data_IF_724555549732
#
_entry.id   IF_724555549732
#
_cell.length_a   1.000
_cell.length_b   1.000
_cell.length_c   1.000
_cell.angle_alpha   90.00
_cell.angle_beta   90.00
_cell.angle_gamma   90.00
#
_symmetry.space_group_name_H-M   'P 1'
#
loop_
_entity.id
_entity.type
_entity.pdbx_description
1 polymer ?
#
# COMPACT_ATOMS: atom_id res chain seq x y z
N UNK A 1 13.22 12.71 -18.75
CA UNK A 1 13.29 14.91 -18.57
C UNK A 1 12.15 14.77 -17.56
N UNK A 2 12.61 15.92 -16.95
CA UNK A 2 11.80 16.57 -15.57
C UNK A 2 10.94 17.87 -16.21
N UNK A 3 10.07 18.10 -15.74
CA UNK A 3 9.20 19.00 -15.99
C UNK A 3 8.75 19.29 -14.52
N UNK A 4 8.88 20.96 -14.53
CA UNK A 4 8.16 21.48 -13.28
C UNK A 4 6.90 22.26 -13.25
N UNK A 5 6.01 22.01 -13.07
CA UNK A 5 4.77 22.84 -13.27
C UNK A 5 4.22 23.59 -12.13
N UNK A 6 3.50 24.68 -11.84
CA UNK A 6 3.19 25.42 -10.75
C UNK A 6 1.70 24.18 -9.69
N UNK A 7 1.39 24.24 -8.61
CA UNK A 7 0.39 23.80 -8.54
C UNK A 7 -0.89 24.14 -8.81
N UNK A 8 -0.92 25.36 -9.03
CA UNK A 8 -2.28 25.81 -9.53
C UNK A 8 -3.00 25.09 -11.07
N UNK A 9 -1.79 24.97 -11.55
CA UNK A 9 -1.50 24.04 -12.85
C UNK A 9 -2.00 22.52 -12.91
N UNK A 10 -2.03 22.32 -12.04
CA UNK A 10 -2.26 20.62 -11.46
C UNK A 10 -3.44 20.16 -11.88
N UNK A 11 -3.56 19.51 -13.03
CA UNK A 11 -4.91 18.92 -13.40
C UNK A 11 -5.11 17.35 -13.40
N UNK A 12 -6.02 16.82 -13.64
CA UNK A 12 -6.51 15.35 -13.08
C UNK A 12 -5.45 14.52 -14.20
N UNK A 13 -5.31 14.93 -15.33
CA UNK A 13 -4.45 14.51 -16.60
C UNK A 13 -3.20 13.82 -16.26
N UNK A 14 -2.49 14.90 -15.16
CA UNK A 14 -0.99 14.78 -14.69
C UNK A 14 -1.31 13.55 -13.71
N UNK A 15 -2.45 13.51 -12.42
CA UNK A 15 -2.65 12.12 -11.90
C UNK A 15 -2.93 11.38 -12.57
N UNK A 16 -3.12 10.91 -13.47
CA UNK A 16 -3.70 9.59 -14.30
C UNK A 16 -2.89 9.20 -15.33
N UNK A 17 -1.20 10.45 -15.44
CA UNK A 17 -0.41 9.87 -16.70
C UNK A 17 0.68 9.52 -15.81
N UNK A 18 0.56 9.40 -13.96
CA UNK A 18 1.73 8.87 -13.43
C UNK A 18 1.68 7.18 -13.31
N UNK A 19 2.65 6.63 -13.03
CA UNK A 19 2.73 5.57 -12.69
C UNK A 19 2.59 5.13 -11.40
N UNK A 20 2.98 6.28 -10.84
CA UNK A 20 3.08 6.57 -9.33
C UNK A 20 3.17 7.98 -8.95
N UNK A 21 2.58 8.26 -7.86
CA UNK A 21 2.37 9.87 -7.27
C UNK A 21 3.31 9.96 -5.60
N UNK A 22 4.52 10.52 -5.90
CA UNK A 22 5.53 10.60 -4.69
C UNK A 22 4.75 11.79 -3.94
N UNK A 23 5.13 11.27 -2.74
CA UNK A 23 4.68 12.63 -1.89
C UNK A 23 5.15 12.97 -0.43
N UNK A 24 5.05 13.64 0.25
CA UNK A 24 6.11 13.39 1.77
C UNK A 24 5.57 13.37 3.04
N UNK A 25 3.97 13.59 3.29
CA UNK A 25 3.22 13.41 4.03
C UNK A 25 1.92 12.41 3.75
N UNK A 26 1.48 11.58 5.04
CA UNK A 26 0.55 10.62 4.74
C UNK A 26 -0.72 11.13 4.64
N UNK A 27 -0.82 12.15 5.09
CA UNK A 27 -2.01 13.15 4.87
C UNK A 27 -2.24 13.16 3.19
N UNK A 28 -1.29 13.96 2.61
CA UNK A 28 -1.50 13.78 1.44
C UNK A 28 -1.67 12.54 0.49
N UNK A 29 -0.64 11.78 0.84
CA UNK A 29 -0.76 10.18 0.46
C UNK A 29 -2.37 9.76 0.22
N UNK A 30 -3.09 9.88 1.37
CA UNK A 30 -4.16 9.65 1.93
C UNK A 30 -5.80 10.29 0.87
N UNK A 31 -4.97 11.12 0.72
CA UNK A 31 -6.00 12.43 -0.08
C UNK A 31 -6.23 12.10 -1.29
N UNK A 32 -4.31 11.63 -1.95
CA UNK A 32 -4.10 11.42 -3.56
C UNK A 32 -4.98 9.93 -3.80
N UNK A 33 -4.90 9.16 -3.28
CA UNK A 33 -5.06 7.87 -3.36
C UNK A 33 -6.51 7.38 -3.32
N UNK A 34 -7.84 8.51 -2.53
CA UNK A 34 -8.93 8.49 -2.73
C UNK A 34 -8.93 9.18 -3.57
N UNK A 35 -8.57 10.27 -4.09
CA UNK A 35 -8.68 11.09 -5.51
C UNK A 35 -8.71 9.99 -6.80
N UNK A 36 -7.25 9.45 -6.52
CA UNK A 36 -6.85 8.54 -7.90
C UNK A 36 -8.34 7.53 -7.95
N UNK A 37 -8.82 6.87 -7.26
CA UNK A 37 -9.58 5.69 -6.83
C UNK A 37 -11.02 6.66 -7.53
N UNK A 38 -11.74 7.70 -7.10
CA UNK A 38 -12.72 8.22 -7.31
C UNK A 38 -12.45 8.63 -8.94
N UNK A 39 -11.05 9.16 -9.59
CA UNK A 39 -11.05 9.52 -11.17
C UNK A 39 -10.74 8.28 -11.71
N UNK A 40 -10.73 6.98 -10.94
CA UNK A 40 -10.99 5.45 -11.85
C UNK A 40 -12.17 4.94 -11.82
N UNK A 41 -13.56 5.80 -10.76
CA UNK A 41 -14.89 5.56 -11.01
C UNK A 41 -14.71 4.09 -10.11
N UNK A 42 -13.58 4.09 -8.73
CA UNK A 42 -13.87 3.22 -8.00
C UNK A 42 -14.77 3.52 -6.46
N UNK A 43 -15.41 2.79 -6.13
CA UNK A 43 -15.95 3.09 -4.75
C UNK A 43 -15.90 2.05 -3.73
N UNK A 44 -16.43 2.03 -2.62
CA UNK A 44 -16.10 1.43 -1.47
C UNK A 44 -14.60 0.68 -1.29
N UNK A 45 -14.50 -0.75 -1.05
CA UNK A 45 -13.06 -1.04 -0.20
C UNK A 45 -12.97 -1.62 -1.47
N UNK A 46 -11.73 -2.26 -1.18
CA UNK A 46 -10.91 -2.42 -2.52
C UNK A 46 -11.43 -3.54 -3.55
N UNK A 47 -11.29 -3.02 -4.85
CA UNK A 47 -11.57 -3.42 -6.49
C UNK A 47 -10.63 -4.00 -6.93
N UNK A 48 -10.74 -5.11 -8.23
CA UNK A 48 -9.87 -5.47 -9.08
C UNK A 48 -9.37 -4.22 -9.86
N UNK A 49 -8.41 -4.22 -10.23
CA UNK A 49 -7.58 -3.40 -10.67
C UNK A 49 -7.36 -2.25 -9.90
N UNK A 50 -7.14 -2.37 -8.32
CA UNK A 50 -6.83 -1.36 -7.64
C UNK A 50 -5.38 -1.21 -7.40
N UNK A 51 -4.28 -0.20 -7.36
CA UNK A 51 -2.60 -0.66 -6.80
C UNK A 51 -3.21 -0.69 -5.50
N UNK A 52 -2.16 -1.37 -5.00
CA UNK A 52 -2.21 -1.44 -3.12
C UNK A 52 -0.63 -1.58 -3.03
N UNK A 53 0.20 -1.22 -2.00
CA UNK A 53 1.11 -1.03 -1.25
C UNK A 53 1.33 -1.94 -0.35
N UNK A 54 2.15 -3.05 0.28
CA UNK A 54 2.63 -3.90 1.14
C UNK A 54 3.12 -3.17 2.55
N UNK A 55 2.21 -3.15 3.44
CA UNK A 55 3.13 -2.47 4.88
C UNK A 55 3.54 -3.38 5.89
N UNK A 56 3.88 -4.44 5.18
CA UNK A 56 4.99 -5.68 6.02
C UNK A 56 5.43 -6.45 5.52
N UNK A 57 6.51 -6.90 6.15
CA UNK A 57 7.05 -8.35 5.97
C UNK A 57 6.51 -9.83 6.05
N UNK A 58 6.53 -10.32 5.21
CA UNK A 58 5.54 -11.59 5.42
C UNK A 58 6.68 -12.92 4.93
N UNK A 59 7.64 -13.03 5.31
CA UNK A 59 8.72 -14.02 4.81
C UNK A 59 8.25 -15.33 4.68
N UNK A 60 7.08 -15.65 5.36
CA UNK A 60 6.46 -17.14 4.56
C UNK A 60 5.12 -17.44 4.02
N UNK A 61 4.65 -16.00 3.17
CA UNK A 61 4.05 -15.92 2.34
C UNK A 61 4.83 -15.73 0.84
N UNK A 62 5.43 -16.99 0.63
CA UNK A 62 6.02 -17.16 -0.92
C UNK A 62 4.98 -17.14 -2.09
N UNK A 63 5.41 -16.22 -3.40
CA UNK A 63 4.80 -16.67 -4.35
C UNK A 63 5.54 -18.05 -5.36
N UNK A 64 5.08 -18.20 -6.70
CA UNK A 64 6.06 -19.50 -7.20
C UNK A 64 7.39 -19.55 -7.46
N UNK A 65 7.93 -18.30 -7.65
CA UNK A 65 8.94 -18.53 -7.38
C UNK A 65 9.69 -18.26 -6.05
N UNK A 66 9.17 -18.36 -5.15
CA UNK A 66 9.48 -17.85 -3.76
C UNK A 66 10.54 -16.86 -3.06
N UNK A 67 10.07 -15.71 -4.00
CA UNK A 67 9.85 -14.19 -3.59
C UNK A 67 8.69 -14.07 -2.67
N UNK A 68 9.03 -13.75 -1.22
CA UNK A 68 8.63 -13.12 -0.16
C UNK A 68 7.26 -11.94 -0.34
N UNK A 69 6.41 -12.04 0.22
CA UNK A 69 5.73 -10.50 0.23
C UNK A 69 6.05 -9.46 1.32
N UNK A 70 6.52 -8.22 0.61
CA UNK A 70 7.77 -7.36 1.47
C UNK A 70 7.00 -6.48 1.59
N UNK A 71 6.98 -5.96 2.46
CA UNK A 71 6.98 -3.58 2.54
C UNK A 71 7.41 -3.41 1.95
N UNK A 72 6.69 -2.47 1.09
CA UNK A 72 7.22 -1.54 -0.02
C UNK A 72 6.87 -2.18 -0.99
N UNK A 73 6.20 -3.12 -1.14
CA UNK A 73 5.73 -4.14 -2.83
C UNK A 73 5.01 -3.27 -2.96
N UNK A 74 4.72 -2.82 -4.46
CA UNK A 74 3.54 -2.53 -5.04
C UNK A 74 2.73 -3.61 -5.65
N UNK A 75 1.92 -3.88 -6.33
CA UNK A 75 0.89 -4.60 -7.09
C UNK A 75 -0.11 -4.29 -7.13
N UNK A 76 -1.09 -4.60 -8.17
CA UNK A 76 -2.29 -4.36 -8.53
C UNK A 76 -3.16 -5.84 -7.83
N UNK A 77 -4.61 -5.26 -7.57
CA UNK A 77 -5.16 -6.29 -6.92
C UNK A 77 -6.21 -7.27 -8.01
N UNK A 78 -6.61 -8.28 -7.80
CA UNK A 78 -7.38 -9.36 -9.04
C UNK A 78 -8.02 -9.97 -8.36
N UNK A 79 -9.54 -11.01 -9.41
CA UNK A 79 -9.96 -11.70 -8.14
C UNK A 79 -10.28 -10.98 -6.84
N UNK A 80 -11.24 -9.74 -6.71
CA UNK A 80 -11.03 -9.55 -5.62
C UNK A 80 -12.26 -9.61 -4.91
N UNK A 81 -12.63 -10.31 -3.49
CA UNK A 81 -13.78 -10.39 -2.79
C UNK A 81 -13.67 -10.56 -1.29
N UNK A 82 -14.94 -10.08 -0.85
CA UNK A 82 -15.33 -10.17 0.89
C UNK A 82 -14.43 -12.06 1.33
N UNK A 83 -14.14 -11.63 2.31
CA UNK A 83 -13.72 -12.83 2.91
C UNK A 83 -13.95 -13.19 4.57
N UNK A 84 -13.20 -13.85 5.99
CA UNK A 84 -13.14 -13.97 6.68
C UNK A 84 -11.59 -14.40 7.00
N UNK A 85 -10.81 -14.67 8.11
CA UNK A 85 -10.16 -15.38 9.09
C UNK A 85 -10.61 -15.67 10.61
N UNK A 86 -11.09 -16.51 11.31
CA UNK A 86 -11.08 -17.22 12.48
C UNK A 86 -9.82 -17.03 13.41
N UNK A 87 -10.32 -16.06 14.21
CA UNK A 87 -9.35 -16.15 15.85
C UNK A 87 -9.05 -17.62 16.43
N UNK A 88 -9.13 -18.51 17.06
CA UNK A 88 -8.93 -19.39 17.96
C UNK A 88 -10.03 -18.94 19.02
N UNK A 89 -10.97 -19.74 19.46
CA UNK A 89 -11.48 -18.93 20.75
C UNK A 89 -10.77 -19.08 22.04
N UNK A 90 -9.93 -19.75 21.61
CA UNK A 90 -8.96 -19.46 23.39
C UNK A 90 -8.18 -18.40 23.44
N UNK A 91 -8.34 -17.73 22.13
CA UNK A 91 -7.03 -16.45 22.32
C UNK A 91 -8.39 -15.47 22.68
N UNK A 92 -8.15 -14.57 23.81
CA UNK A 92 -9.52 -13.49 24.20
C UNK A 92 -9.06 -12.54 23.64
N UNK A 93 -9.89 -12.45 22.15
CA UNK A 93 -10.30 -11.17 21.35
C UNK A 93 -11.99 -11.10 21.42
N UNK A 94 -12.35 -9.70 20.84
CA UNK A 94 -13.38 -9.10 21.24
C UNK A 94 -14.48 -9.76 19.94
N UNK A 95 -13.51 -9.99 18.77
CA UNK A 95 -13.87 -10.73 17.63
C UNK A 95 -13.25 -11.57 17.28
N UNK A 96 -14.01 -13.04 17.30
CA UNK A 96 -12.90 -14.48 16.64
C UNK A 96 -13.37 -14.41 15.34
N UNK A 97 -14.30 -14.05 14.44
CA UNK A 97 -14.10 -13.59 12.91
C UNK A 97 -13.66 -12.12 12.35
N UNK A 98 -13.01 -12.19 12.04
CA UNK A 98 -12.33 -10.83 11.39
C UNK A 98 -12.46 -11.08 9.97
N UNK A 99 -13.25 -10.02 9.10
CA UNK A 99 -13.29 -9.78 8.21
C UNK A 99 -12.29 -9.19 7.71
N UNK A 100 -12.20 -10.00 6.14
CA UNK A 100 -10.88 -9.58 5.18
C UNK A 100 -11.51 -9.37 3.83
N UNK A 101 -10.47 -8.68 3.08
CA UNK A 101 -10.69 -9.16 1.63
C UNK A 101 -9.64 -9.82 0.95
N UNK A 102 -10.18 -11.41 0.65
CA UNK A 102 -9.04 -12.24 -0.61
C UNK A 102 -9.20 -11.93 -1.77
N UNK A 103 -7.75 -11.62 -2.04
CA UNK A 103 -7.55 -11.14 -3.36
C UNK A 103 -5.70 -12.34 -3.78
N UNK A 104 -6.02 -11.81 -5.52
CA UNK A 104 -4.51 -12.23 -5.90
C UNK A 104 -3.71 -10.58 -6.03
N UNK A 105 -2.51 -11.05 -5.79
CA UNK A 105 -1.62 -9.62 -5.82
C UNK A 105 -0.68 -9.68 -7.02
N UNK A 106 -1.45 -8.76 -7.71
CA UNK A 106 0.22 -8.98 -9.10
C UNK A 106 1.13 -8.05 -8.99
N UNK A 107 2.24 -7.89 -8.20
CA UNK A 107 3.46 -7.45 -8.07
C UNK A 107 4.01 -6.80 -9.35
N UNK A 108 4.45 -5.43 -9.14
CA UNK A 108 5.21 -4.53 -10.42
C UNK A 108 6.12 -5.64 -11.58
N UNK A 109 6.51 -6.81 -10.25
CA UNK A 109 7.70 -7.55 -11.38
C UNK A 109 7.51 -8.90 -10.29
N UNK A 110 8.18 -9.68 -10.86
CA UNK A 110 7.62 -11.23 -10.43
C UNK A 110 6.60 -12.21 -10.63
N UNK A 111 6.43 -13.11 -9.62
CA UNK A 111 4.95 -13.48 -10.02
C UNK A 111 3.84 -13.36 -8.89
N UNK A 112 2.67 -13.56 -9.60
CA UNK A 112 1.25 -12.86 -8.43
C UNK A 112 1.37 -13.77 -7.24
N UNK A 113 0.99 -13.45 -6.14
CA UNK A 113 0.39 -13.86 -4.66
C UNK A 113 -0.95 -14.27 -4.80
N UNK A 114 -1.08 -15.51 -5.08
CA UNK A 114 -2.89 -15.73 -5.04
C UNK A 114 -2.98 -15.88 -3.47
N UNK A 115 -4.60 -16.07 -3.76
CA UNK A 115 -5.27 -16.05 -2.36
C UNK A 115 -4.95 -15.45 -1.26
N UNK A 116 -4.43 -13.85 -1.39
CA UNK A 116 -3.86 -13.55 0.06
C UNK A 116 -4.91 -12.84 0.60
N UNK A 117 -5.04 -13.11 1.78
CA UNK A 117 -6.47 -12.42 2.77
C UNK A 117 -5.54 -10.78 3.18
N UNK A 118 -6.68 -10.05 2.67
CA UNK A 118 -5.92 -8.39 2.91
C UNK A 118 -6.65 -8.08 4.07
N UNK A 119 -6.36 -7.25 5.55
CA UNK A 119 -7.21 -6.75 6.52
C UNK A 119 -7.86 -6.16 5.99
N UNK A 120 -9.21 -5.88 5.90
CA UNK A 120 -10.21 -4.50 5.53
C UNK A 120 -10.04 -3.53 5.65
N UNK A 121 -9.88 -3.62 7.59
CA UNK A 121 -9.70 -2.62 8.27
C UNK A 121 -8.68 -1.82 7.71
N UNK A 122 -7.42 -2.38 7.74
CA UNK A 122 -6.15 -1.75 7.39
C UNK A 122 -6.27 -1.14 6.04
N UNK A 123 -6.52 -1.80 5.39
CA UNK A 123 -6.70 -0.88 3.70
C UNK A 123 -7.70 0.19 3.57
N UNK A 124 -8.70 0.59 4.66
CA UNK A 124 -9.44 1.42 4.81
C UNK A 124 -9.21 2.41 5.35
N UNK A 125 -8.37 2.61 6.45
CA UNK A 125 -7.90 3.03 7.73
C UNK A 125 -6.81 3.23 8.08
N UNK A 126 -5.67 2.28 7.88
CA UNK A 126 -4.69 1.74 8.25
C UNK A 126 -4.32 1.46 9.85
N UNK A 127 -5.87 1.45 10.58
CA UNK A 127 -5.47 0.46 11.38
C UNK A 127 -5.81 -0.65 11.24
N UNK A 128 -5.10 -1.98 12.16
CA UNK A 128 -5.47 -3.50 11.77
C UNK A 128 -6.74 -3.86 12.56
N UNK A 129 -7.36 -4.63 12.17
CA UNK A 129 -8.09 -5.34 12.82
C UNK A 129 -8.59 -6.00 14.15
N UNK A 130 -6.84 -6.35 14.25
CA UNK A 130 -6.65 -7.20 15.08
C UNK A 130 -5.44 -6.47 16.46
N UNK A 131 -5.40 -6.64 17.56
CA UNK A 131 -5.11 -6.10 18.42
C UNK A 131 -3.98 -7.07 18.39
N UNK A 132 -2.51 -6.13 18.64
CA UNK A 132 -1.07 -6.50 18.74
C UNK A 132 -0.51 -7.80 19.57
N UNK A 133 -1.39 -7.73 21.12
CA UNK A 133 -1.49 -8.89 21.98
C UNK A 133 -2.05 -10.13 21.14
N UNK A 134 -3.02 -10.35 20.50
CA UNK A 134 -3.99 -11.02 19.85
C UNK A 134 -2.84 -11.57 18.38
N UNK A 135 -1.79 -10.49 17.82
CA UNK A 135 -0.82 -11.13 17.03
C UNK A 135 0.00 -11.48 17.43
N UNK A 136 0.73 -10.98 19.22
CA UNK A 136 1.40 -11.64 19.84
C UNK A 136 1.35 -12.97 19.64
N UNK A 137 0.32 -13.06 20.49
CA UNK A 137 -0.17 -14.46 21.04
C UNK A 137 -0.27 -15.71 19.71
N UNK A 138 -0.63 -15.46 18.55
CA UNK A 138 -0.70 -15.72 17.23
C UNK A 138 0.81 -16.34 16.92
N UNK A 139 1.70 -15.12 16.94
CA UNK A 139 3.48 -15.87 17.25
C UNK A 139 3.94 -16.57 17.57
N UNK A 140 3.63 -16.60 19.22
CA UNK A 140 4.26 -17.52 20.39
C UNK A 140 3.61 -18.94 19.70
N UNK A 141 2.51 -19.15 19.08
CA UNK A 141 1.96 -20.25 18.75
C UNK A 141 2.53 -20.84 17.31
N UNK A 142 3.23 -20.02 16.60
CA UNK A 142 3.49 -20.60 15.08
C UNK A 142 2.30 -20.24 14.24
N UNK A 143 1.32 -19.21 14.62
CA UNK A 143 -0.17 -19.23 14.02
C UNK A 143 -0.46 -18.28 13.42
N UNK A 144 1.16 -17.43 12.92
CA UNK A 144 0.72 -16.02 12.32
C UNK A 144 0.41 -15.95 11.18
N UNK A 145 0.60 -16.60 10.32
CA UNK A 145 0.31 -17.07 9.16
C UNK A 145 -1.85 -17.02 9.18
N UNK A 146 -2.61 -17.49 10.17
CA UNK A 146 -3.62 -17.35 10.33
C UNK A 146 -4.39 -15.40 10.07
N UNK A 147 -3.51 -14.33 10.35
CA UNK A 147 -3.37 -13.26 10.11
C UNK A 147 -3.69 -12.56 9.00
N UNK A 148 -4.92 -11.51 8.85
CA UNK A 148 -4.50 -11.07 7.52
C UNK A 148 -3.45 -9.71 7.13
N UNK A 149 -3.04 -9.88 6.32
CA UNK A 149 -1.80 -9.28 5.39
C UNK A 149 -2.17 -7.85 5.99
N UNK A 150 -1.01 -6.71 5.64
CA UNK A 150 -1.62 -5.30 5.75
C UNK A 150 -1.20 -4.72 4.59
N UNK A 151 -2.06 -3.93 4.26
CA UNK A 151 -1.66 -3.30 2.70
C UNK A 151 -2.59 -1.90 2.70
N UNK A 152 -2.28 -1.09 1.78
CA UNK A 152 -3.18 0.21 1.52
C UNK A 152 -3.21 0.79 0.00
N UNK A 153 -3.81 1.50 -0.26
CA UNK A 153 -4.05 1.83 -1.51
C UNK A 153 -2.57 2.59 -2.29
N UNK A 154 -2.06 2.39 -2.99
CA UNK A 154 -0.79 2.36 -3.39
C UNK A 154 -1.15 3.12 -4.44
N UNK A 155 -1.67 3.77 -5.25
CA UNK A 155 -1.57 5.15 -6.58
C UNK A 155 -0.30 6.39 -5.98
N UNK A 156 -0.71 6.61 -4.27
CA UNK A 156 0.48 7.65 -4.28
C UNK A 156 1.02 7.18 -3.02
N UNK A 157 2.22 7.22 -3.05
CA UNK A 157 3.32 6.42 -1.90
C UNK A 157 4.24 7.60 -0.98
N UNK A 158 4.33 7.90 0.05
CA UNK A 158 5.95 8.69 1.02
C UNK A 158 7.73 8.32 0.03
N UNK A 159 7.87 9.42 -0.13
CA UNK A 159 9.03 9.14 -1.23
C UNK A 159 9.94 8.24 -0.23
N UNK A 160 9.85 7.97 1.53
CA UNK A 160 10.81 7.08 1.86
C UNK A 160 10.04 5.66 1.38
N UNK A 161 8.44 5.57 1.02
CA UNK A 161 8.28 4.16 1.06
C UNK A 161 8.48 3.80 -0.50
N UNK A 162 8.59 4.68 -1.33
CA UNK A 162 9.22 4.17 -2.95
C UNK A 162 10.98 4.01 -3.17
N UNK A 163 11.75 4.08 -1.46
CA UNK A 163 13.21 3.85 -1.70
C UNK A 163 13.33 2.47 -2.27
N UNK A 164 14.04 2.29 -3.52
CA UNK A 164 14.54 1.03 -3.62
C UNK A 164 13.89 0.77 -4.97
N UNK A 165 12.85 1.68 -5.46
CA UNK A 165 11.42 1.44 -6.88
C UNK A 165 11.92 2.74 -7.34
N UNK A 166 11.89 1.89 -9.02
CA UNK A 166 11.64 3.22 -10.20
C UNK A 166 10.23 2.87 -11.15
N UNK A 167 10.48 3.88 -11.78
CA UNK A 167 8.70 3.95 -12.56
C UNK A 167 9.26 4.78 -13.54
N UNK A 168 8.41 4.42 -15.05
CA UNK A 168 8.63 5.04 -16.40
C UNK A 168 8.44 6.51 -15.53
N UNK A 169 6.97 6.73 -14.96
CA UNK A 169 6.68 8.15 -15.07
C UNK A 169 6.34 8.35 -13.86
N UNK A 170 7.03 9.40 -12.50
CA UNK A 170 6.46 9.52 -11.51
C UNK A 170 6.01 11.00 -11.55
N UNK A 171 5.27 11.37 -10.58
CA UNK A 171 4.47 12.68 -10.43
C UNK A 171 5.16 13.12 -9.22
N UNK A 172 5.99 13.91 -8.78
CA UNK A 172 6.70 14.35 -7.46
C UNK A 172 5.66 15.29 -7.02
N UNK A 173 4.76 15.23 -5.85
CA UNK A 173 3.99 16.69 -4.94
C UNK A 173 4.76 16.98 -4.46
N UNK A 174 5.28 18.62 -4.57
CA UNK A 174 6.32 19.20 -3.47
C UNK A 174 5.04 20.01 -2.38
N UNK A 175 5.59 19.13 -1.26
CA UNK A 175 4.91 19.83 -0.14
C UNK A 175 6.04 20.84 0.46
N UNK A 176 5.40 21.72 1.51
CA UNK A 176 5.78 22.67 2.04
C UNK A 176 6.22 21.97 3.70
N UNK A 177 7.33 21.55 3.90
CA UNK A 177 7.49 21.06 5.07
C UNK A 177 8.34 21.69 6.35
N UNK A 178 8.49 21.39 7.46
CA UNK A 178 8.69 22.02 8.60
C UNK A 178 10.34 21.79 8.67
N UNK A 179 10.86 21.51 7.46
CA UNK A 179 12.28 20.95 7.18
C UNK A 179 13.07 22.43 7.38
N UNK A 180 14.72 21.55 7.51
CA UNK A 180 15.59 22.58 7.40
C UNK A 180 15.39 22.19 5.78
N UNK A 181 15.80 23.73 5.13
CA UNK A 181 16.31 23.64 3.34
C UNK A 181 16.96 22.42 3.12
N UNK A 182 18.18 21.82 3.69
CA UNK A 182 18.84 21.13 3.31
C UNK A 182 18.15 19.58 2.80
N UNK A 183 17.32 19.43 4.50
CA UNK A 183 16.86 17.81 4.34
C UNK A 183 15.84 18.29 2.99
N UNK A 184 14.70 19.15 2.71
CA UNK A 184 13.92 19.10 1.93
C UNK A 184 14.34 19.12 0.10
N UNK A 185 15.68 19.79 0.17
CA UNK A 185 16.86 19.23 -1.47
C UNK A 185 17.18 17.80 -1.23
N UNK A 186 17.56 17.26 -0.10
CA UNK A 186 17.80 15.57 -0.45
C UNK A 186 16.31 15.19 -0.72
N UNK A 187 15.00 15.76 0.20
CA UNK A 187 13.92 14.51 -0.39
C UNK A 187 13.92 14.89 -1.88
N UNK A 188 13.76 15.69 -2.25
CA UNK A 188 13.37 16.32 -3.86
C UNK A 188 14.59 15.56 -4.55
N UNK A 189 15.61 15.54 -4.20
CA UNK A 189 16.42 14.71 -4.96
C UNK A 189 15.83 13.40 -5.19
N UNK A 190 16.03 12.51 -3.65
CA UNK A 190 15.50 11.09 -3.67
C UNK A 190 13.92 11.04 -4.24
N UNK A 191 12.88 11.63 -4.21
CA UNK A 191 11.74 12.02 -5.16
C UNK A 191 11.91 12.01 -6.80
N UNK A 192 12.56 12.59 -7.22
CA UNK A 192 12.70 12.73 -8.56
C UNK A 192 14.12 11.78 -9.33
N UNK A 193 14.84 11.00 -8.81
CA UNK A 193 15.75 10.52 -8.97
C UNK A 193 14.91 8.91 -8.90
N UNK A 194 13.62 9.02 -8.79
CA UNK A 194 12.41 7.94 -8.81
C UNK A 194 11.89 7.53 -10.48
N UNK A 195 12.46 8.77 -11.10
CA UNK A 195 11.94 8.06 -12.49
C UNK A 195 13.05 7.75 -13.21
N UNK A 196 12.77 6.87 -14.25
CA UNK A 196 13.60 6.27 -14.66
C UNK A 196 13.94 6.83 -16.32
#
# INVERSE_FOLDING_TARGET
EVMVIPKAELVTGHLTWADIVLCATNNVRHKINEQMRGLLGKEGPLQDGDKIVVKRNYWDDCNAEGDALVNGMIGTVQSVFDSFVEIPRFIKNDRHRIPTIMCDIIPEFGSAFPFTNLDKDFVLTENPCVDWRVSYALGKMHKGDILPRQATYGYAVTCHAAQGSEWDKVLVLEETFPFQKDEHKRWLYTACTRAS
#
